data_IF_351669092802
#
_entry.id   IF_351669092802
#
_cell.length_a   1.000
_cell.length_b   1.000
_cell.length_c   1.000
_cell.angle_alpha   90.00
_cell.angle_beta   90.00
_cell.angle_gamma   90.00
#
_symmetry.space_group_name_H-M   'P 1'
#
loop_
_entity.id
_entity.type
_entity.pdbx_description
1 polymer ?
#
# COMPACT_ATOMS: atom_id res chain seq x y z
N UNK A 1 2.26 7.38 -19.17
CA UNK A 1 0.15 7.79 -18.73
C UNK A 1 0.36 7.51 -17.24
N UNK A 2 -0.94 8.06 -16.86
CA UNK A 2 -0.90 8.13 -14.98
C UNK A 2 -1.41 6.64 -14.44
N UNK A 3 -1.05 6.62 -13.42
CA UNK A 3 -1.36 5.35 -12.50
C UNK A 3 -2.24 5.30 -11.36
N UNK A 4 -2.98 4.42 -10.95
CA UNK A 4 -3.82 4.97 -9.90
C UNK A 4 -3.50 4.93 -8.22
N UNK A 5 -3.83 5.69 -7.71
CA UNK A 5 -3.51 5.48 -5.95
C UNK A 5 -5.07 4.98 -5.50
N UNK A 6 -4.76 3.86 -4.90
CA UNK A 6 -5.71 3.38 -3.88
C UNK A 6 -5.57 3.33 -2.90
N UNK A 7 -6.42 3.30 -1.65
CA UNK A 7 -6.38 3.66 -0.69
C UNK A 7 -7.36 2.82 0.10
N UNK A 8 -6.92 2.06 0.72
CA UNK A 8 -7.70 0.39 1.16
C UNK A 8 -7.59 0.31 3.10
N UNK A 9 -9.05 0.72 3.31
CA UNK A 9 -9.20 0.52 4.87
C UNK A 9 -8.72 -0.80 5.67
N UNK A 10 -8.19 -1.46 6.24
CA UNK A 10 -7.96 -2.48 6.69
C UNK A 10 -8.33 -2.91 8.06
N UNK A 11 -9.10 -1.78 8.46
CA UNK A 11 -9.42 -1.77 9.98
C UNK A 11 -8.49 -2.09 11.31
N UNK A 12 -8.91 -3.44 12.16
CA UNK A 12 -7.99 -3.84 13.24
C UNK A 12 -6.56 -4.28 12.38
N UNK A 13 -6.69 -4.79 11.23
CA UNK A 13 -5.20 -5.08 10.67
C UNK A 13 -5.14 -6.73 10.39
N UNK A 14 -6.66 -7.12 10.55
CA UNK A 14 -6.79 -8.78 10.25
C UNK A 14 -7.84 -8.48 9.13
N UNK A 15 -7.21 -9.58 8.11
CA UNK A 15 -7.59 -9.83 6.77
C UNK A 15 -9.37 -10.31 6.77
N UNK A 16 -9.47 -10.60 7.61
CA UNK A 16 -11.14 -11.02 7.89
C UNK A 16 -11.92 -9.74 7.74
N UNK A 17 -11.07 -8.58 8.30
CA UNK A 17 -11.76 -7.37 8.32
C UNK A 17 -11.58 -6.56 6.92
N UNK A 18 -10.77 -6.97 5.88
CA UNK A 18 -11.30 -6.07 4.92
C UNK A 18 -11.51 -6.88 3.60
N UNK A 19 -12.54 -5.58 3.04
CA UNK A 19 -13.28 -6.08 2.56
C UNK A 19 -12.32 -7.02 1.04
N UNK A 20 -13.06 -8.26 0.07
CA UNK A 20 -12.38 -8.81 -0.78
C UNK A 20 -11.58 -8.23 -1.49
N UNK A 21 -12.61 -7.16 -2.17
CA UNK A 21 -11.57 -6.08 -3.17
C UNK A 21 -10.48 -5.43 -2.59
N UNK A 22 -10.69 -4.86 -1.40
CA UNK A 22 -9.75 -4.18 -1.36
C UNK A 22 -8.28 -5.30 -1.04
N UNK A 23 -8.51 -6.23 -0.20
CA UNK A 23 -7.27 -7.46 -0.07
C UNK A 23 -7.35 -8.25 -1.26
N UNK A 24 -7.71 -7.94 -2.39
CA UNK A 24 -7.14 -8.15 -3.49
C UNK A 24 -6.32 -7.31 -4.17
N UNK A 25 -6.51 -6.04 -4.20
CA UNK A 25 -5.93 -5.33 -4.16
C UNK A 25 -4.78 -4.79 -3.79
N UNK A 26 -4.39 -5.61 -2.53
CA UNK A 26 -3.04 -5.05 -1.45
C UNK A 26 -2.49 -6.60 -2.14
N UNK A 27 -2.94 -7.69 -2.38
CA UNK A 27 -2.55 -9.08 -2.65
C UNK A 27 -1.49 -8.68 -4.07
N UNK A 28 -2.22 -8.16 -5.13
CA UNK A 28 -2.17 -7.99 -6.44
C UNK A 28 -0.89 -6.57 -6.74
N UNK A 29 -0.83 -6.24 -5.52
CA UNK A 29 -0.03 -4.31 -6.12
C UNK A 29 1.60 -4.99 -6.12
N UNK A 30 1.98 -4.30 -7.00
CA UNK A 30 3.28 -3.73 -7.43
C UNK A 30 4.05 -3.08 -6.04
N UNK A 31 3.32 -2.16 -5.94
CA UNK A 31 3.73 -1.01 -4.58
C UNK A 31 2.72 -0.72 -3.88
N UNK A 32 3.25 -1.20 -2.37
CA UNK A 32 2.03 -1.37 -1.29
C UNK A 32 2.99 -0.39 -0.11
N UNK A 33 2.13 0.81 0.72
CA UNK A 33 2.61 1.45 1.23
C UNK A 33 1.32 1.27 2.77
N UNK A 34 2.21 1.06 3.78
CA UNK A 34 1.06 0.78 5.15
C UNK A 34 2.32 1.01 6.33
N UNK A 35 1.99 1.21 7.40
CA UNK A 35 2.56 0.52 8.61
C UNK A 35 3.35 -0.27 8.65
N UNK A 36 4.45 -0.29 9.40
CA UNK A 36 5.18 -1.19 9.50
C UNK A 36 4.60 -2.54 10.07
N UNK A 37 3.75 -2.31 10.26
CA UNK A 37 3.03 -3.91 11.16
C UNK A 37 2.24 -4.12 10.04
N UNK A 38 1.29 -3.02 9.16
CA UNK A 38 0.39 -3.40 8.35
C UNK A 38 1.05 -4.19 7.41
N UNK A 39 2.23 -3.82 6.90
CA UNK A 39 3.37 -4.82 5.75
C UNK A 39 3.86 -5.84 6.26
N UNK A 40 4.05 -5.84 7.56
CA UNK A 40 4.25 -7.10 8.25
C UNK A 40 3.13 -8.37 7.91
N UNK A 41 1.98 -8.15 8.01
CA UNK A 41 0.56 -8.41 7.95
C UNK A 41 0.24 -9.12 6.51
N UNK A 42 0.27 -8.03 5.85
CA UNK A 42 -0.27 -7.68 4.72
C UNK A 42 0.54 -8.06 3.10
N UNK A 43 1.89 -7.93 3.13
CA UNK A 43 2.82 -8.13 1.94
C UNK A 43 3.07 -9.08 1.48
N UNK A 44 3.68 -9.35 -0.03
CA UNK A 44 3.61 -9.99 -0.77
C UNK A 44 5.12 -10.34 -0.90
N UNK A 45 5.81 -11.52 -1.59
CA UNK A 45 7.76 -11.32 -1.83
C UNK A 45 6.58 -10.84 -3.30
N UNK A 46 8.01 -9.99 -3.51
CA UNK A 46 8.06 -9.39 -4.91
C UNK A 46 7.82 -7.98 -5.17
N UNK A 47 6.78 -7.40 -3.98
CA UNK A 47 5.96 -6.11 -4.05
C UNK A 47 7.33 -5.21 -3.36
N UNK A 48 6.69 -4.27 -3.70
CA UNK A 48 8.08 -2.74 -3.12
C UNK A 48 7.24 -2.37 -2.65
N UNK A 49 7.83 -1.95 -1.08
CA UNK A 49 7.36 -1.71 0.00
C UNK A 49 7.88 -0.49 0.69
N UNK A 50 6.52 0.27 1.14
CA UNK A 50 6.88 1.59 1.46
C UNK A 50 6.52 1.99 3.12
N UNK A 51 6.92 1.83 4.44
CA UNK A 51 6.59 1.64 5.41
C UNK A 51 6.51 3.26 6.15
N UNK A 52 4.99 3.74 6.46
CA UNK A 52 4.63 4.80 6.90
C UNK A 52 5.64 5.16 8.26
N UNK A 53 5.95 6.22 8.17
CA UNK A 53 7.31 6.81 9.31
C UNK A 53 6.96 7.96 9.44
N UNK A 54 7.49 8.99 10.37
CA UNK A 54 7.37 10.31 10.45
C UNK A 54 7.50 11.14 9.57
N UNK A 55 8.19 10.72 8.19
CA UNK A 55 8.43 11.91 7.41
C UNK A 55 6.89 12.14 6.37
N UNK A 56 6.38 12.40 6.51
CA UNK A 56 4.96 12.22 5.48
C UNK A 56 5.65 13.41 4.08
N UNK A 57 6.14 13.96 4.00
CA UNK A 57 6.50 14.80 3.03
C UNK A 57 7.44 13.96 1.84
N UNK A 58 8.52 13.04 2.89
CA UNK A 58 9.44 12.16 2.17
C UNK A 58 8.71 11.00 1.18
N UNK A 59 7.23 10.52 2.21
CA UNK A 59 6.75 9.43 1.35
C UNK A 59 5.65 9.98 0.29
N UNK A 60 5.44 11.31 0.37
CA UNK A 60 4.51 11.36 -0.76
C UNK A 60 5.13 11.24 -1.56
N UNK A 61 6.66 12.24 -1.69
CA UNK A 61 7.55 12.21 -3.01
C UNK A 61 7.66 10.96 -3.94
N UNK A 62 8.10 9.68 -2.71
CA UNK A 62 8.07 8.40 -3.26
C UNK A 62 7.12 7.97 -3.66
N UNK A 63 5.84 8.24 -3.20
CA UNK A 63 4.54 7.55 -3.99
C UNK A 63 4.25 7.96 -5.18
N UNK A 64 4.37 10.07 -5.17
CA UNK A 64 4.26 9.96 -6.73
C UNK A 64 5.58 9.97 -7.64
N UNK A 65 6.47 9.28 -7.37
CA UNK A 65 7.87 8.71 -8.22
C UNK A 65 7.12 7.74 -9.00
N UNK A 66 6.96 6.56 -7.57
CA UNK A 66 6.23 5.01 -7.84
C UNK A 66 4.68 5.63 -9.18
N UNK A 67 4.10 6.19 -8.89
CA UNK A 67 2.88 6.21 -9.57
C UNK A 67 3.06 6.51 -10.96
N UNK A 68 4.39 7.20 -11.75
CA UNK A 68 4.98 7.18 -12.34
C UNK A 68 4.87 5.72 -13.59
N UNK A 69 5.58 4.67 -12.92
CA UNK A 69 5.50 3.46 -13.20
C UNK A 69 4.46 2.47 -12.97
N UNK A 70 3.86 2.81 -11.43
CA UNK A 70 3.41 1.39 -10.86
C UNK A 70 1.85 2.13 -10.45
N UNK A 71 0.87 1.26 -10.14
CA UNK A 71 -0.49 1.88 -9.39
C UNK A 71 0.08 1.57 -7.90
N UNK A 72 -0.34 2.29 -7.12
CA UNK A 72 0.10 2.10 -5.83
C UNK A 72 -1.14 2.12 -4.74
N UNK A 73 -0.91 0.86 -3.83
CA UNK A 73 -1.57 0.96 -2.77
C UNK A 73 -1.54 1.26 -1.55
N UNK A 74 -2.22 2.26 -0.46
CA UNK A 74 -2.07 2.46 0.45
C UNK A 74 -2.92 1.42 1.24
N UNK A 75 -2.59 1.78 2.64
CA UNK A 75 -3.12 0.65 3.61
C UNK A 75 -3.48 1.80 4.45
N UNK A 76 -4.56 1.55 5.49
CA UNK A 76 -4.91 2.52 6.14
C UNK A 76 -5.44 1.87 7.02
#
# INVERSE_FOLDING_TARGET
MAHTLYIVGIGPGNPDYVVPKGLNLIKHATVLVGSERSLEDFQEPGQITYPVTGKLSLLAEQIERELNDHDVVVMV
#
